data_IF_222450267795
#
_entry.id   IF_222450267795
#
_cell.length_a   1.000
_cell.length_b   1.000
_cell.length_c   1.000
_cell.angle_alpha   90.00
_cell.angle_beta   90.00
_cell.angle_gamma   90.00
#
_symmetry.space_group_name_H-M   'P 1'
#
loop_
_entity.id
_entity.type
_entity.pdbx_description
1 polymer ?
#
# COMPACT_ATOMS: atom_id res chain seq x y z
N UNK A 1 4.98 29.49 -5.14
CA UNK A 1 5.71 28.57 -4.25
C UNK A 1 5.11 27.52 -4.80
N UNK A 2 6.12 26.27 -5.19
CA UNK A 2 5.91 24.81 -5.38
C UNK A 2 5.30 23.44 -4.63
N UNK A 3 4.38 23.29 -5.16
CA UNK A 3 3.30 22.57 -3.86
C UNK A 3 4.96 21.60 -3.03
N UNK A 4 4.51 22.07 -1.80
CA UNK A 4 5.21 20.72 -0.70
C UNK A 4 4.89 19.83 -1.20
N UNK A 5 5.62 18.43 -1.56
CA UNK A 5 5.54 17.50 -1.89
C UNK A 5 5.38 16.26 -0.41
N UNK A 6 5.78 17.10 0.37
CA UNK A 6 5.84 16.24 1.62
C UNK A 6 5.11 17.20 2.47
N UNK A 7 3.46 16.85 1.94
CA UNK A 7 2.55 17.55 2.60
C UNK A 7 2.90 16.56 4.16
N UNK A 8 1.92 18.05 5.62
CA UNK A 8 1.73 17.01 6.67
C UNK A 8 0.95 15.97 6.30
N UNK A 9 0.18 15.54 5.90
CA UNK A 9 -0.88 14.40 5.57
C UNK A 9 0.39 13.36 5.19
N UNK A 10 1.04 13.65 3.98
CA UNK A 10 2.50 12.22 3.93
C UNK A 10 2.72 12.04 5.04
N UNK A 11 3.60 13.44 5.72
CA UNK A 11 4.13 12.82 6.54
C UNK A 11 4.02 12.06 7.81
N UNK A 12 2.45 12.33 8.12
CA UNK A 12 1.88 11.25 8.91
C UNK A 12 1.87 9.93 8.64
N UNK A 13 1.18 10.00 7.27
CA UNK A 13 0.73 8.52 6.77
C UNK A 13 1.90 7.98 6.85
N UNK A 14 3.43 8.39 6.46
CA UNK A 14 4.38 7.94 6.72
C UNK A 14 4.82 7.45 7.98
N UNK A 15 4.47 8.34 8.91
CA UNK A 15 4.75 7.50 10.37
C UNK A 15 3.83 6.23 10.60
N UNK A 16 2.51 6.56 10.27
CA UNK A 16 1.57 5.45 10.25
C UNK A 16 2.36 4.09 9.95
N UNK A 17 3.02 3.94 8.69
CA UNK A 17 3.65 2.70 8.42
C UNK A 17 4.83 2.27 9.61
N UNK A 18 5.35 3.11 9.98
CA UNK A 18 6.49 2.67 11.29
C UNK A 18 5.69 2.31 12.59
N UNK A 19 4.53 2.43 12.61
CA UNK A 19 3.77 1.86 13.34
C UNK A 19 3.25 0.39 13.35
N UNK A 20 3.12 -0.42 12.09
CA UNK A 20 2.86 -1.74 11.43
C UNK A 20 4.02 -2.60 11.20
N UNK A 21 4.74 -2.64 12.50
CA UNK A 21 6.24 -3.87 12.29
C UNK A 21 6.23 -5.13 11.45
N UNK A 22 6.44 -5.87 11.17
CA UNK A 22 6.19 -7.25 10.54
C UNK A 22 5.35 -8.27 12.08
N UNK A 23 4.60 -8.67 11.46
CA UNK A 23 3.94 -9.19 12.42
C UNK A 23 4.37 -11.05 12.59
N UNK A 24 4.06 -11.29 13.81
CA UNK A 24 4.83 -12.69 14.71
C UNK A 24 4.40 -13.66 13.42
N UNK A 25 2.87 -13.82 12.98
CA UNK A 25 2.20 -14.91 12.87
C UNK A 25 1.26 -14.27 11.60
N UNK A 26 1.95 -13.95 10.66
CA UNK A 26 1.68 -13.88 9.52
C UNK A 26 0.72 -14.72 8.61
N UNK A 27 -0.20 -14.99 8.17
CA UNK A 27 -0.30 -15.97 7.13
C UNK A 27 -0.11 -15.94 5.42
N UNK A 28 0.48 -15.43 5.60
CA UNK A 28 1.30 -14.89 4.08
C UNK A 28 2.45 -14.00 4.41
N UNK A 29 3.46 -13.35 3.33
CA UNK A 29 4.68 -12.41 3.08
C UNK A 29 4.79 -11.63 2.01
N UNK A 30 4.94 -11.37 1.56
CA UNK A 30 5.21 -11.07 0.14
C UNK A 30 6.08 -9.27 0.34
N UNK A 31 7.46 -10.27 -0.66
CA UNK A 31 8.83 -8.72 -0.54
C UNK A 31 8.63 -8.20 -2.27
N UNK A 32 8.69 -7.21 -2.56
CA UNK A 32 9.02 -6.58 -3.71
C UNK A 32 10.11 -5.23 -3.28
N UNK A 33 10.31 -5.15 -4.84
CA UNK A 33 11.00 -4.18 -4.94
C UNK A 33 11.09 -2.90 -6.28
N UNK A 34 11.21 -1.82 -6.46
CA UNK A 34 11.12 -1.13 -7.59
C UNK A 34 12.98 -1.08 -8.24
N UNK A 35 12.56 -1.38 -9.37
CA UNK A 35 14.16 -1.39 -10.44
C UNK A 35 14.97 -0.07 -10.21
N UNK A 36 14.44 0.93 -10.06
CA UNK A 36 14.78 2.39 -10.50
C UNK A 36 15.28 2.91 -9.01
N UNK A 37 14.44 2.94 -8.42
CA UNK A 37 14.56 4.39 -6.98
C UNK A 37 15.07 3.24 -5.67
N UNK A 38 15.26 2.02 -6.11
CA UNK A 38 16.19 1.01 -4.65
C UNK A 38 15.22 1.20 -3.77
N UNK A 39 13.56 1.49 -3.50
CA UNK A 39 12.27 1.24 -2.78
C UNK A 39 12.32 -0.42 -2.79
N UNK A 40 12.17 -0.83 -0.97
CA UNK A 40 11.82 -2.33 -0.86
C UNK A 40 10.63 -2.70 -0.06
N UNK A 41 9.72 -3.62 -0.11
CA UNK A 41 9.09 -3.92 0.95
C UNK A 41 8.99 -5.40 1.45
N UNK A 42 8.76 -5.45 2.53
CA UNK A 42 8.19 -6.84 2.80
C UNK A 42 6.72 -6.68 3.26
N UNK A 43 5.80 -7.28 3.24
CA UNK A 43 4.21 -7.09 3.39
C UNK A 43 3.99 -8.00 3.90
N UNK A 44 3.17 -8.23 5.88
CA UNK A 44 2.69 -9.43 5.86
C UNK A 44 0.87 -9.03 6.12
N UNK A 45 0.59 -10.30 6.06
CA UNK A 45 -0.85 -9.80 6.16
C UNK A 45 -1.42 -11.43 6.92
N UNK A 46 -2.52 -11.07 7.70
CA UNK A 46 -3.13 -11.87 8.32
C UNK A 46 -4.51 -11.81 8.61
N UNK A 47 -5.22 -12.78 8.09
CA UNK A 47 -7.07 -12.51 7.83
C UNK A 47 -7.92 -13.28 8.70
N UNK A 48 -8.62 -13.15 8.64
CA UNK A 48 -9.92 -13.54 9.83
C UNK A 48 -10.33 -14.64 9.22
N UNK A 49 -11.24 -15.41 9.66
CA UNK A 49 -12.15 -16.10 9.82
C UNK A 49 -12.94 -16.41 8.48
N UNK A 50 -13.11 -14.44 7.89
CA UNK A 50 -13.89 -14.60 7.00
C UNK A 50 -13.56 -14.24 5.92
N UNK A 51 -12.44 -14.65 5.68
CA UNK A 51 -11.23 -13.66 4.14
C UNK A 51 -11.27 -12.79 4.19
N UNK A 52 -11.22 -11.94 5.64
CA UNK A 52 -10.89 -10.35 5.41
C UNK A 52 -9.81 -10.09 6.40
N UNK A 53 -8.97 -8.88 6.09
CA UNK A 53 -7.63 -8.44 6.58
C UNK A 53 -8.26 -8.18 7.82
N UNK A 54 -6.64 -9.06 8.98
CA UNK A 54 -7.27 -9.02 10.36
C UNK A 54 -6.20 -8.17 10.76
N UNK A 55 -4.63 -8.07 9.95
CA UNK A 55 -3.78 -7.38 10.29
C UNK A 55 -3.18 -7.41 9.28
N UNK A 56 -2.17 -6.24 9.44
CA UNK A 56 -0.88 -5.42 8.08
C UNK A 56 0.54 -5.30 8.69
N UNK A 57 1.58 -5.62 8.59
CA UNK A 57 3.32 -5.51 9.01
C UNK A 57 3.91 -5.65 7.62
N UNK A 58 5.23 -4.81 8.11
CA UNK A 58 5.76 -4.19 6.93
C UNK A 58 7.31 -4.39 7.34
N UNK A 59 8.48 -4.75 6.32
CA UNK A 59 9.74 -3.84 6.41
C UNK A 59 9.90 -3.49 5.50
N UNK A 60 9.79 -1.68 5.92
CA UNK A 60 10.27 -1.16 4.46
C UNK A 60 11.22 -0.27 4.31
N UNK A 61 11.95 -0.28 2.93
CA UNK A 61 12.96 0.85 2.76
C UNK A 61 12.28 1.86 1.32
N UNK A 62 11.83 3.10 1.88
CA UNK A 62 11.15 3.87 0.51
C UNK A 62 11.19 5.18 1.24
N UNK A 63 10.86 5.95 0.15
CA UNK A 63 10.89 7.66 -0.41
C UNK A 63 9.52 8.29 0.74
N UNK A 64 9.25 9.37 1.23
CA UNK A 64 8.16 9.39 1.84
C UNK A 64 6.68 9.17 1.19
N UNK A 65 6.66 9.16 -0.05
CA UNK A 65 5.49 8.77 -0.62
C UNK A 65 5.35 7.56 -1.00
N UNK A 66 6.54 6.24 -0.84
CA UNK A 66 5.87 5.05 -0.23
C UNK A 66 6.07 4.63 0.78
N UNK A 67 6.59 5.34 1.81
CA UNK A 67 6.08 4.95 3.34
C UNK A 67 4.79 5.73 3.45
N UNK A 68 4.35 6.52 2.71
CA UNK A 68 3.03 7.27 2.77
C UNK A 68 1.81 6.80 2.30
N UNK A 69 2.36 5.89 1.01
CA UNK A 69 1.49 4.75 0.64
C UNK A 69 1.36 3.65 1.43
N UNK A 70 2.22 3.19 2.04
CA UNK A 70 2.22 1.46 3.42
C UNK A 70 1.06 2.14 4.68
N UNK A 71 1.52 3.74 5.10
CA UNK A 71 0.71 4.33 6.02
C UNK A 71 -1.06 4.03 5.73
N UNK A 72 -0.97 4.76 4.33
CA UNK A 72 -2.73 4.67 3.49
C UNK A 72 -3.19 3.21 3.37
N UNK A 73 -2.15 1.86 3.07
CA UNK A 73 -2.85 1.01 2.87
C UNK A 73 -2.89 0.39 4.34
N UNK A 74 -2.31 0.35 5.17
CA UNK A 74 -2.53 -0.12 6.59
C UNK A 74 -3.77 0.23 7.21
N UNK A 75 -4.26 1.71 7.06
CA UNK A 75 -5.32 2.29 7.49
C UNK A 75 -6.43 1.78 7.15
N UNK A 76 -6.86 1.15 5.43
CA UNK A 76 -7.50 1.16 4.95
C UNK A 76 -7.79 -0.39 4.34
N UNK A 77 -6.75 -1.33 4.82
CA UNK A 77 -6.75 -2.91 4.78
C UNK A 77 -7.49 -3.84 5.67
N UNK A 78 -7.43 -3.39 6.65
CA UNK A 78 -8.20 -3.97 7.73
C UNK A 78 -9.81 -3.82 7.51
N UNK A 79 -10.16 -5.34 7.06
CA UNK A 79 -11.89 -5.36 7.35
C UNK A 79 -12.48 -5.98 5.65
N UNK A 80 -11.22 -5.53 4.87
CA UNK A 80 -10.90 -5.84 2.82
C UNK A 80 -10.50 -7.40 2.98
N UNK A 81 -11.38 -7.65 1.76
CA UNK A 81 -10.96 -9.15 1.59
C UNK A 81 -9.93 -8.89 0.17
N UNK A 82 -9.42 -10.08 -0.13
CA UNK A 82 -7.92 -10.28 -0.77
C UNK A 82 -8.89 -9.69 -2.65
N UNK A 83 -9.99 -9.68 -3.18
CA UNK A 83 -10.48 -9.20 -4.17
C UNK A 83 -10.49 -7.58 -4.03
N UNK A 84 -10.75 -7.51 -2.88
CA UNK A 84 -11.11 -5.68 -2.85
C UNK A 84 -9.43 -5.01 -2.76
N UNK A 85 -8.66 -5.71 -1.96
CA UNK A 85 -7.48 -5.19 -2.61
C UNK A 85 -6.48 -5.30 -3.56
N UNK A 86 -6.88 -6.21 -4.03
CA UNK A 86 -6.58 -6.37 -5.76
C UNK A 86 -7.34 -5.23 -6.22
N UNK A 87 -8.42 -4.86 -6.23
CA UNK A 87 -9.11 -4.02 -7.34
C UNK A 87 -8.39 -2.84 -6.68
N UNK A 88 -8.30 -2.61 -5.46
CA UNK A 88 -7.40 -0.78 -5.21
C UNK A 88 -6.27 -0.74 -5.62
N UNK A 89 -5.72 -2.05 -5.95
CA UNK A 89 -4.29 -1.77 -6.39
C UNK A 89 -4.13 -1.32 -8.11
N UNK A 90 -4.88 -2.01 -8.48
CA UNK A 90 -5.07 -1.86 -10.20
C UNK A 90 -5.81 -0.51 -10.22
N UNK A 91 -6.87 0.57 -9.56
CA UNK A 91 -6.96 1.32 -9.40
C UNK A 91 -6.64 2.45 -8.94
N UNK A 92 -5.59 2.16 -8.42
CA UNK A 92 -4.35 3.09 -8.01
C UNK A 92 -3.59 3.33 -9.13
N UNK A 93 -3.34 2.29 -9.53
CA UNK A 93 -2.24 2.24 -10.83
C UNK A 93 -2.80 3.29 -11.90
N UNK A 94 -4.06 2.77 -12.09
CA UNK A 94 -4.53 3.20 -13.11
C UNK A 94 -5.05 4.76 -12.88
N UNK A 95 -5.30 4.88 -11.78
CA UNK A 95 -5.24 6.60 -11.31
C UNK A 95 -4.02 7.55 -11.23
N UNK A 96 -2.28 7.20 -10.87
CA UNK A 96 -1.77 7.47 -10.88
C UNK A 96 -1.11 7.95 -12.15
N UNK A 97 -1.16 6.45 -13.75
CA UNK A 97 -0.76 6.21 -14.79
C UNK A 97 -1.69 7.37 -15.28
N UNK A 98 -2.90 8.48 -14.83
CA UNK A 98 -4.13 9.04 -15.72
C UNK A 98 -5.04 8.43 -16.57
N UNK A 99 -5.37 7.20 -16.72
CA UNK A 99 -5.87 6.36 -17.38
C UNK A 99 -7.27 6.13 -16.45
N UNK A 100 -7.65 7.07 -15.17
CA UNK A 100 -8.61 6.74 -14.57
C UNK A 100 -8.81 8.55 -13.82
N UNK A 101 -9.83 9.26 -13.83
CA UNK A 101 -10.02 10.16 -13.46
C UNK A 101 -9.96 10.06 -11.75
N UNK A 102 -10.63 9.40 -11.23
CA UNK A 102 -11.14 8.93 -9.69
C UNK A 102 -10.51 8.18 -9.26
N UNK A 103 -9.98 8.27 -8.25
CA UNK A 103 -9.01 7.30 -7.34
C UNK A 103 -9.44 5.98 -7.05
N UNK A 104 -9.31 5.47 -6.69
CA UNK A 104 -10.04 4.34 -5.88
C UNK A 104 -10.47 4.68 -4.63
N UNK A 105 -11.69 3.73 -3.94
CA UNK A 105 -12.14 4.38 -2.88
C UNK A 105 -11.45 3.68 -1.61
N UNK A 106 -10.87 4.83 -1.25
CA UNK A 106 -9.78 4.08 -0.17
C UNK A 106 -9.52 5.50 1.12
N UNK A 107 -9.75 5.22 2.24
CA UNK A 107 -9.54 6.67 2.80
C UNK A 107 -8.37 7.16 2.70
N UNK A 108 -8.14 8.68 3.07
CA UNK A 108 -7.26 9.22 2.77
C UNK A 108 -6.59 9.22 1.61
N UNK A 109 -6.99 9.00 0.57
CA UNK A 109 -6.53 8.70 -1.16
C UNK A 109 -6.08 9.81 -1.53
N UNK A 110 -6.90 11.29 -1.34
CA UNK A 110 -6.49 12.34 -1.71
C UNK A 110 -5.13 13.20 -1.40
N UNK A 111 -4.85 12.04 -0.35
CA UNK A 111 -2.99 12.77 0.32
C UNK A 111 -2.21 12.50 -0.97
N UNK A 112 -2.27 11.46 -1.96
CA UNK A 112 -1.65 11.37 -2.71
C UNK A 112 -1.91 11.89 -4.41
N UNK A 113 -2.40 12.57 -4.39
CA UNK A 113 -3.12 13.66 -5.45
C UNK A 113 -1.72 14.43 -6.00
N UNK A 114 -0.73 15.09 -5.26
CA UNK A 114 0.54 15.86 -5.57
C UNK A 114 1.27 14.78 -6.75
N UNK A 115 1.13 13.03 -6.01
CA UNK A 115 2.46 12.55 -6.62
C UNK A 115 1.96 12.14 -7.91
N UNK A 116 0.39 12.46 -8.49
CA UNK A 116 -0.13 11.98 -9.76
C UNK A 116 0.87 12.51 -10.75
N UNK A 117 1.77 13.27 -10.36
CA UNK A 117 2.16 14.30 -11.48
C UNK A 117 4.05 13.58 -11.33
N UNK A 118 4.34 13.09 -10.52
CA UNK A 118 5.30 12.70 -10.29
C UNK A 118 5.53 11.21 -10.64
N UNK A 119 5.89 10.86 -11.84
CA UNK A 119 5.76 9.70 -12.69
C UNK A 119 7.02 8.77 -11.56
N UNK A 120 7.97 9.11 -11.55
CA UNK A 120 8.96 8.05 -10.82
C UNK A 120 8.55 7.77 -9.70
N UNK A 121 7.85 8.35 -8.72
CA UNK A 121 7.56 8.30 -7.64
C UNK A 121 6.43 7.39 -7.90
N UNK A 122 5.72 6.54 -9.02
CA UNK A 122 4.17 5.83 -9.05
C UNK A 122 5.04 4.41 -8.25
N UNK A 123 6.01 3.53 -8.81
CA UNK A 123 6.29 2.23 -8.35
C UNK A 123 6.66 2.70 -7.05
N UNK A 124 7.04 3.09 -6.38
CA UNK A 124 7.24 3.35 -4.62
C UNK A 124 5.95 3.04 -4.21
N UNK A 125 4.79 4.36 -4.88
CA UNK A 125 3.61 4.44 -4.20
C UNK A 125 2.73 3.19 -4.29
N UNK A 126 2.78 2.29 -5.49
CA UNK A 126 2.00 1.12 -5.52
C UNK A 126 2.86 -0.61 -5.04
N UNK A 127 4.10 -0.33 -4.58
CA UNK A 127 4.82 -1.15 -4.08
C UNK A 127 4.00 -1.70 -2.30
N UNK A 128 3.12 -1.37 -1.71
CA UNK A 128 2.55 -1.54 -0.43
C UNK A 128 1.26 -2.08 -1.30
N UNK A 129 0.46 -1.43 -1.94
CA UNK A 129 -0.79 -2.21 -2.32
C UNK A 129 -0.96 -3.37 -3.12
N UNK A 130 0.24 -3.47 -4.40
CA UNK A 130 0.44 -4.47 -4.85
C UNK A 130 0.80 -6.04 -3.85
N UNK A 131 2.26 -5.70 -3.19
CA UNK A 131 2.65 -6.55 -2.19
C UNK A 131 1.07 -6.94 -1.29
N UNK A 132 0.88 -5.89 -0.65
CA UNK A 132 -0.30 -6.52 0.29
C UNK A 132 -1.62 -6.95 -0.30
N UNK A 133 -1.55 -6.80 -1.33
CA UNK A 133 -2.78 -7.48 -2.43
C UNK A 133 -2.37 -9.06 -2.45
N UNK A 134 -0.97 -9.00 -3.38
CA UNK A 134 -0.47 -10.34 -3.57
C UNK A 134 -0.73 -11.30 -1.94
N UNK A 135 -0.07 -10.69 -1.15
CA UNK A 135 0.34 -11.60 0.19
C UNK A 135 -1.56 -11.87 0.67
N UNK A 136 -2.27 -11.00 0.96
CA UNK A 136 -3.73 -11.94 0.91
C UNK A 136 -4.64 -12.60 0.03
N UNK A 137 -4.01 -12.62 -1.24
CA UNK A 137 -4.25 -13.18 -2.50
C UNK A 137 -4.05 -14.88 -1.76
N UNK A 138 -2.13 -14.85 -1.60
CA UNK A 138 -1.63 -15.97 -0.80
C UNK A 138 -1.88 -16.52 0.07
N UNK A 139 -2.29 -15.80 1.24
CA UNK A 139 -3.21 -16.32 2.51
C UNK A 139 -4.47 -17.19 2.12
N UNK A 140 -5.43 -16.94 1.13
CA UNK A 140 -6.30 -17.11 0.63
C UNK A 140 -6.27 -18.47 0.33
N UNK A 141 -5.24 -18.49 -0.60
CA UNK A 141 -4.80 -19.51 -1.25
C UNK A 141 -3.99 -20.96 -0.49
N UNK A 142 -3.61 -20.61 0.28
CA UNK A 142 -3.16 -21.00 1.51
C UNK A 142 -4.30 -22.13 2.55
N UNK A 143 -5.59 -21.61 2.14
CA UNK A 143 -6.54 -22.37 3.24
C UNK A 143 -7.67 -23.09 1.93
N UNK A 144 -7.33 -22.75 0.71
CA UNK A 144 -7.69 -24.21 0.32
C UNK A 144 -7.68 -25.49 -0.01
#
# INVERSE_FOLDING_TARGET
>A
MTGNLYSPEILRLAMIAGTHPRLALPDASVSARTPVCGSSITTDIAMDGDGRVAAVGFDLSACAFGQAAAGLFAQGAVGRTAEQLALAAEGLAAWLGGYRAVPPDWPQMEALVPARQRSARHEAILLAFRSGASAAQRAMLGRA
#
